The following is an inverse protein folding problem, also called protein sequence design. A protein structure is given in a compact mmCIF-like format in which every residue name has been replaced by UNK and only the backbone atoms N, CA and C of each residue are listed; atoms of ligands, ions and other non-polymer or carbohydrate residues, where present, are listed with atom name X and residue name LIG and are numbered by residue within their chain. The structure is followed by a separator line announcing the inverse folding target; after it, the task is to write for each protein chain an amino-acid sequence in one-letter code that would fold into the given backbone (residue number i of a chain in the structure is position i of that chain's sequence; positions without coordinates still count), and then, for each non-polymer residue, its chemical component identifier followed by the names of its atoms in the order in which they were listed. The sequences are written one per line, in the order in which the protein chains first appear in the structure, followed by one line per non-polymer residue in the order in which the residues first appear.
data_IF_002765505911
#
_entry.id   IF_002765505911
#
_cell.length_a   1.000
_cell.length_b   1.000
_cell.length_c   1.000
_cell.angle_alpha   90.00
_cell.angle_beta   90.00
_cell.angle_gamma   90.00
#
_symmetry.space_group_name_H-M   'P 1'
#
loop_
_entity.id
_entity.type
_entity.pdbx_description
1 polymer ?
#
# COMPACT_ATOMS: atom_id res chain seq x y z
N UNK A 1 36.19 -4.57 5.36
CA UNK A 1 34.85 -4.63 4.07
C UNK A 1 33.75 -5.10 4.62
N UNK A 2 33.06 -4.13 4.51
CA UNK A 2 31.51 -4.46 4.78
C UNK A 2 30.54 -4.35 3.37
N UNK A 3 31.07 -2.96 2.75
CA UNK A 3 30.00 -2.44 2.00
C UNK A 3 30.23 -3.55 0.55
N UNK A 4 31.23 -4.38 0.39
CA UNK A 4 31.41 -5.76 -0.68
C UNK A 4 30.57 -6.58 0.17
N UNK A 5 30.64 -7.43 0.95
CA UNK A 5 29.58 -7.96 1.59
C UNK A 5 28.27 -7.90 1.11
N UNK A 6 28.10 -6.65 2.06
CA UNK A 6 26.88 -6.40 1.35
C UNK A 6 26.15 -5.94 -0.30
N UNK A 7 27.06 -6.13 -1.26
CA UNK A 7 26.69 -5.72 -2.53
C UNK A 7 26.88 -7.16 -2.71
N UNK A 8 27.96 -8.17 -2.40
CA UNK A 8 27.45 -9.75 -2.77
C UNK A 8 26.34 -9.73 -2.25
N UNK A 9 25.53 -9.52 -0.86
CA UNK A 9 24.80 -10.20 -0.80
C UNK A 9 23.22 -10.20 -1.28
N UNK A 10 23.06 -8.99 -1.79
CA UNK A 10 22.24 -7.96 -2.08
C UNK A 10 22.39 -8.41 -4.27
N UNK A 11 23.78 -8.84 -4.49
CA UNK A 11 24.12 -9.67 -6.02
C UNK A 11 23.26 -11.01 -6.24
N UNK A 12 23.39 -11.69 -5.02
CA UNK A 12 23.10 -12.94 -4.88
C UNK A 12 21.42 -13.43 -5.28
N UNK A 13 20.72 -12.04 -4.40
CA UNK A 13 19.55 -11.60 -5.34
C UNK A 13 18.89 -11.14 -6.27
N UNK A 14 19.95 -10.44 -7.04
CA UNK A 14 19.62 -10.36 -8.42
C UNK A 14 19.93 -11.31 -9.04
N UNK A 15 21.21 -12.40 -9.02
CA UNK A 15 20.80 -13.61 -9.73
C UNK A 15 19.85 -14.56 -9.44
N UNK A 16 19.43 -14.81 -8.38
CA UNK A 16 18.00 -15.54 -8.05
C UNK A 16 17.03 -14.88 -8.58
N UNK A 17 16.91 -13.61 -9.07
CA UNK A 17 15.86 -12.86 -10.20
C UNK A 17 16.26 -13.14 -11.72
N UNK A 18 17.48 -13.76 -11.94
CA UNK A 18 17.62 -13.51 -13.55
C UNK A 18 17.81 -12.08 -14.08
N UNK A 19 18.39 -11.23 -12.85
CA UNK A 19 18.10 -9.69 -13.37
C UNK A 19 20.21 -9.18 -13.47
N UNK A 20 20.08 -8.02 -14.44
CA UNK A 20 21.73 -7.84 -14.93
C UNK A 20 21.60 -6.69 -14.26
N UNK A 21 20.61 -5.99 -13.12
CA UNK A 21 20.94 -4.57 -12.59
C UNK A 21 20.67 -4.77 -10.98
N UNK A 22 21.63 -4.50 -10.09
CA UNK A 22 21.45 -4.56 -8.46
C UNK A 22 20.20 -3.43 -8.54
N UNK A 23 19.37 -3.34 -7.66
CA UNK A 23 17.86 -2.28 -7.40
C UNK A 23 17.93 -2.78 -5.81
N UNK A 24 17.90 -1.13 -5.07
CA UNK A 24 17.44 -1.11 -3.92
C UNK A 24 16.42 -2.33 -3.40
N UNK A 25 15.44 -2.66 -4.07
CA UNK A 25 14.79 -3.98 -3.91
C UNK A 25 15.38 -5.37 -3.27
N UNK A 26 16.81 -5.53 -4.13
CA UNK A 26 17.33 -7.02 -3.57
C UNK A 26 17.78 -6.85 -2.85
N UNK A 27 19.26 -5.16 -2.51
CA UNK A 27 19.37 -5.21 -0.89
C UNK A 27 18.59 -5.49 0.58
N UNK A 28 16.83 -4.93 -0.06
CA UNK A 28 16.36 -4.76 1.22
C UNK A 28 15.67 -6.44 1.21
N UNK A 29 15.79 -7.27 0.67
CA UNK A 29 15.58 -8.55 0.03
C UNK A 29 16.42 -9.54 0.87
N UNK A 30 17.98 -9.18 0.60
CA UNK A 30 19.35 -9.57 1.20
C UNK A 30 19.01 -9.26 2.55
N UNK A 31 19.33 -8.35 3.31
CA UNK A 31 19.11 -7.38 4.65
C UNK A 31 17.92 -8.83 5.08
N UNK A 32 16.18 -8.51 4.64
CA UNK A 32 15.27 -9.50 5.23
C UNK A 32 15.61 -10.64 5.71
N UNK A 33 16.65 -11.31 4.91
CA UNK A 33 17.05 -12.95 4.88
C UNK A 33 17.88 -13.25 5.55
N UNK A 34 18.63 -12.68 5.99
CA UNK A 34 20.56 -12.62 6.42
C UNK A 34 20.67 -11.68 7.98
N UNK A 35 20.52 -12.82 9.12
CA UNK A 35 20.77 -11.89 10.83
C UNK A 35 21.76 -11.16 11.20
N UNK A 36 23.02 -11.54 10.09
CA UNK A 36 24.34 -10.91 9.95
C UNK A 36 23.77 -9.65 9.80
N UNK A 37 22.70 -9.17 9.32
CA UNK A 37 22.32 -7.86 8.37
C UNK A 37 21.37 -7.04 9.05
N UNK A 38 20.41 -7.95 10.29
CA UNK A 38 19.41 -7.43 11.08
C UNK A 38 19.55 -6.00 11.24
N UNK A 39 20.95 -5.22 11.81
CA UNK A 39 20.99 -3.81 12.07
C UNK A 39 20.82 -3.26 11.15
N UNK A 40 21.07 -3.52 9.87
CA UNK A 40 20.18 -2.45 8.78
C UNK A 40 18.74 -2.20 8.66
N UNK A 41 17.77 -2.53 9.37
CA UNK A 41 16.42 -3.05 9.10
C UNK A 41 16.04 -1.48 9.29
N UNK A 42 16.37 -0.71 10.48
CA UNK A 42 16.25 0.53 10.68
C UNK A 42 16.45 1.46 9.24
N UNK A 43 17.90 1.08 8.44
CA UNK A 43 18.35 1.86 7.70
C UNK A 43 17.41 1.71 6.30
N UNK A 44 17.44 0.37 5.96
CA UNK A 44 17.29 0.01 4.72
C UNK A 44 15.62 -1.33 5.08
N UNK A 45 14.49 0.18 4.58
CA UNK A 45 13.19 -0.57 5.30
C UNK A 45 12.98 -1.66 3.87
N UNK A 46 11.85 -2.74 3.89
CA UNK A 46 11.26 -3.54 3.08
C UNK A 46 10.48 -3.10 1.89
N UNK A 47 10.62 -2.89 0.51
CA UNK A 47 9.70 -2.19 -0.50
C UNK A 47 8.78 -3.66 -0.99
N UNK A 48 7.44 -3.02 -1.63
CA UNK A 48 6.73 -3.84 -2.39
C UNK A 48 6.26 -3.05 -3.49
N UNK A 49 6.21 -3.30 -4.95
CA UNK A 49 5.62 -2.78 -5.88
C UNK A 49 3.93 -2.38 -5.70
N UNK A 50 3.37 -1.28 -5.85
CA UNK A 50 2.25 -0.38 -4.98
C UNK A 50 1.17 -1.63 -5.50
N UNK A 51 1.24 -1.98 -6.49
CA UNK A 51 0.16 -2.87 -7.16
C UNK A 51 -0.27 -4.46 -6.21
N UNK A 52 0.86 -4.52 -5.70
CA UNK A 52 1.36 -6.11 -4.87
C UNK A 52 1.19 -5.66 -2.94
N UNK A 53 0.95 -4.50 -3.31
CA UNK A 53 0.81 -3.60 -1.75
C UNK A 53 -1.16 -3.38 -1.46
N UNK A 54 -1.44 -2.94 -2.62
CA UNK A 54 -2.86 -3.56 -2.90
C UNK A 54 -3.55 -4.41 -2.61
N UNK A 55 -3.13 -5.17 -3.22
CA UNK A 55 -3.39 -6.90 -3.55
C UNK A 55 -3.42 -7.41 -1.77
N UNK A 56 -2.35 -7.13 -1.32
CA UNK A 56 -1.95 -7.70 0.09
C UNK A 56 -3.40 -6.95 0.89
N UNK A 57 -3.50 -5.91 0.64
CA UNK A 57 -4.10 -4.65 1.72
C UNK A 57 -5.49 -5.52 1.34
N UNK A 58 -5.90 -5.90 -0.11
CA UNK A 58 -7.40 -6.02 -0.31
C UNK A 58 -7.31 -7.73 0.47
N UNK A 59 -6.42 -8.39 0.19
CA UNK A 59 -6.31 -9.90 0.89
C UNK A 59 -6.35 -10.20 2.42
N UNK A 60 -5.59 -8.93 3.08
CA UNK A 60 -5.61 -8.90 4.44
C UNK A 60 -7.06 -8.24 4.96
N UNK A 61 -7.56 -7.54 4.12
CA UNK A 61 -9.42 -7.30 4.36
C UNK A 61 -10.24 -8.25 4.65
N UNK A 62 -10.12 -9.38 3.72
CA UNK A 62 -10.88 -10.18 3.17
C UNK A 62 -10.80 -11.85 4.28
N UNK A 63 -9.65 -11.67 4.88
CA UNK A 63 -9.57 -12.49 6.21
C UNK A 63 -10.17 -11.99 7.36
N UNK A 64 -9.68 -10.71 7.58
CA UNK A 64 -10.68 -9.83 8.56
C UNK A 64 -11.93 -9.96 8.65
N UNK A 65 -12.70 -9.74 7.32
CA UNK A 65 -14.00 -9.73 7.26
C UNK A 65 -14.63 -11.49 7.62
N UNK A 66 -13.49 -12.19 7.08
CA UNK A 66 -13.85 -14.46 7.19
C UNK A 66 -13.64 -14.82 8.80
N UNK A 67 -13.24 -13.95 9.80
CA UNK A 67 -12.73 -14.44 10.96
C UNK A 67 -13.94 -13.96 11.74
N UNK A 68 -15.15 -13.10 11.62
CA UNK A 68 -15.75 -12.64 12.39
C UNK A 68 -17.21 -13.70 11.96
N UNK A 69 -17.14 -14.41 10.86
CA UNK A 69 -17.92 -15.01 10.70
C UNK A 69 -18.12 -16.37 11.51
N UNK A 70 -17.31 -17.03 12.14
CA UNK A 70 -17.12 -17.94 13.10
C UNK A 70 -17.07 -17.82 14.77
N UNK A 71 -18.09 -17.21 15.38
CA UNK A 71 -18.20 -17.26 16.65
C UNK A 71 -19.33 -16.08 16.68
N UNK A 72 -20.29 -16.67 16.31
CA UNK A 72 -21.47 -16.52 16.44
C UNK A 72 -22.39 -17.03 17.33
N UNK A 73 -22.09 -17.57 18.60
CA UNK A 73 -22.89 -18.58 18.62
C UNK A 73 -23.58 -18.71 20.33
N UNK A 74 -24.35 -18.08 20.73
CA UNK A 74 -24.96 -18.34 21.79
C UNK A 74 -24.84 -17.20 22.53
N UNK A 75 -25.37 -16.14 23.00
CA UNK A 75 -26.00 -15.64 24.53
C UNK A 75 -27.53 -14.88 23.99
N UNK A 76 -28.64 -15.46 24.56
CA UNK A 76 -29.82 -14.86 24.72
C UNK A 76 -30.65 -14.79 25.74
N UNK A 77 -31.28 -13.74 26.23
CA UNK A 77 -32.22 -13.66 27.22
C UNK A 77 -31.08 -13.26 28.85
N UNK A 78 -31.82 -12.38 29.62
CA UNK A 78 -32.41 -11.08 30.01
C UNK A 78 -31.87 -10.07 30.75
N UNK A 79 -32.39 -9.23 31.22
CA UNK A 79 -33.84 -9.05 31.61
C UNK A 79 -34.07 -7.41 31.55
N UNK A 80 -35.39 -6.40 32.18
CA UNK A 80 -36.08 -5.68 32.13
C UNK A 80 -35.55 -4.80 33.48
N UNK A 81 -35.88 -3.98 34.34
CA UNK A 81 -36.41 -2.46 33.26
C UNK A 81 -36.31 -1.05 33.95
N UNK A 82 -36.15 0.25 33.04
CA UNK A 82 -36.78 1.12 33.28
C UNK A 82 -36.94 2.26 35.15
N UNK A 83 -35.97 3.80 34.92
CA UNK A 83 -36.70 4.39 35.83
C UNK A 83 -36.01 5.90 35.18
N UNK A 84 -36.60 6.70 34.60
CA UNK A 84 -36.02 8.03 34.43
C UNK A 84 -36.41 9.32 35.59
N UNK A 85 -35.66 10.25 35.95
CA UNK A 85 -36.18 11.18 34.84
C UNK A 85 -34.82 12.04 34.78
N UNK A 86 -34.36 12.60 33.99
CA UNK A 86 -33.68 14.09 33.70
C UNK A 86 -33.19 15.15 34.43
N UNK A 87 -31.82 15.15 34.18
CA UNK A 87 -31.53 16.50 34.30
C UNK A 87 -30.25 17.07 33.45
N UNK A 88 -30.66 17.76 32.41
CA UNK A 88 -29.72 18.62 32.02
C UNK A 88 -28.28 18.65 31.01
N UNK A 89 -28.49 18.31 30.17
CA UNK A 89 -27.56 19.08 28.92
C UNK A 89 -25.88 18.80 28.63
N UNK A 90 -25.63 18.30 27.24
CA UNK A 90 -24.96 18.49 26.91
C UNK A 90 -22.74 18.43 27.05
N UNK A 91 -22.76 17.52 26.49
CA UNK A 91 -21.52 16.69 25.64
C UNK A 91 -19.85 17.20 26.36
N UNK A 92 -19.24 16.11 26.93
CA UNK A 92 -18.06 15.83 26.67
C UNK A 92 -17.45 14.73 26.53
N UNK A 93 -16.98 14.22 25.56
CA UNK A 93 -16.37 12.90 25.01
C UNK A 93 -15.23 12.82 25.60
N UNK A 94 -14.40 12.49 26.46
CA UNK A 94 -13.42 12.01 26.72
C UNK A 94 -12.31 10.74 25.39
N UNK A 95 -11.91 11.02 24.32
CA UNK A 95 -11.02 9.76 23.64
C UNK A 95 -9.36 9.92 24.28
N UNK A 96 -9.40 8.88 24.95
CA UNK A 96 -8.02 8.74 25.64
C UNK A 96 -7.60 7.98 24.44
N UNK A 97 -6.99 8.45 23.24
CA UNK A 97 -5.92 8.14 22.56
C UNK A 97 -4.50 8.50 22.66
N UNK A 98 -3.26 8.01 23.54
CA UNK A 98 -2.01 7.87 23.71
C UNK A 98 -1.44 8.74 22.87
N UNK A 99 -1.00 10.64 22.78
CA UNK A 99 -0.31 10.60 22.01
C UNK A 99 0.33 11.69 22.51
N UNK A 100 1.96 11.32 22.88
CA UNK A 100 2.80 12.00 23.89
C UNK A 100 3.96 12.89 22.67
N UNK A 101 3.17 13.87 22.55
CA UNK A 101 4.56 14.20 22.97
C UNK A 101 4.33 16.41 23.20
N UNK A 102 5.01 17.33 23.89
CA UNK A 102 4.71 18.63 23.17
C UNK A 102 5.84 18.97 22.27
N UNK A 103 5.09 19.87 21.20
CA UNK A 103 5.46 21.46 21.03
C UNK A 103 5.06 22.49 20.13
N UNK A 104 4.70 23.68 20.98
CA UNK A 104 3.85 24.35 20.52
C UNK A 104 4.33 25.54 19.43
N UNK A 105 3.79 25.59 18.15
CA UNK A 105 4.34 26.68 17.29
C UNK A 105 3.01 27.25 16.62
N UNK A 106 2.80 28.36 16.74
CA UNK A 106 1.57 29.09 16.26
C UNK A 106 1.69 28.92 14.90
N UNK A 107 0.83 28.27 14.03
CA UNK A 107 0.87 28.48 12.84
C UNK A 107 -0.12 29.64 12.10
N UNK A 108 0.59 30.70 10.91
CA UNK A 108 -0.48 31.29 11.01
C UNK A 108 -1.68 30.96 9.80
N UNK A 109 -3.15 31.86 9.99
CA UNK A 109 -4.15 31.04 8.85
C UNK A 109 -3.67 31.12 7.49
N UNK A 110 -4.06 30.32 6.98
CA UNK A 110 -4.17 31.32 5.24
C UNK A 110 -4.70 31.20 4.68
N UNK A 111 -4.52 32.44 4.21
CA UNK A 111 -5.87 33.60 3.22
C UNK A 111 -5.87 33.17 1.98
N UNK A 112 -7.10 32.13 2.04
CA UNK A 112 -7.50 31.46 0.46
C UNK A 112 -8.21 32.74 -0.45
N UNK A 113 -7.35 33.00 -1.78
CA UNK A 113 -8.38 33.90 -2.83
C UNK A 113 -8.92 32.87 -3.57
N UNK A 114 -10.19 32.79 -3.38
CA UNK A 114 -10.91 32.38 -4.64
C UNK A 114 -11.05 32.58 -5.83
N UNK A 115 -9.88 32.65 -6.41
CA UNK A 115 -9.74 33.41 -8.10
C UNK A 115 -10.62 31.82 -9.00
N UNK A 116 -11.98 32.11 -9.21
CA UNK A 116 -12.56 31.63 -9.53
C UNK A 116 -12.49 31.54 -11.60
N UNK A 117 -11.36 31.33 -12.01
CA UNK A 117 -11.68 30.87 -13.60
C UNK A 117 -11.76 29.58 -14.44
N UNK A 118 -12.77 29.88 -14.95
CA UNK A 118 -13.01 28.74 -15.54
C UNK A 118 -12.80 28.11 -17.51
N UNK A 119 -12.08 27.46 -17.90
CA UNK A 119 -11.62 27.03 -19.41
C UNK A 119 -11.97 25.70 -19.23
N UNK A 120 -13.05 24.88 -19.85
CA UNK A 120 -13.42 24.57 -20.96
C UNK A 120 -12.33 23.53 -21.60
N UNK A 121 -12.81 22.12 -21.60
CA UNK A 121 -12.67 21.35 -22.51
C UNK A 121 -13.01 21.60 -23.97
N UNK A 122 -11.55 21.16 -24.75
CA UNK A 122 -11.45 20.95 -26.19
C UNK A 122 -11.63 19.62 -25.95
N UNK A 123 -12.73 18.76 -26.99
CA UNK A 123 -12.82 17.14 -27.26
C UNK A 123 -12.57 17.68 -29.30
N UNK A 124 -11.26 16.95 -29.57
CA UNK A 124 -11.24 16.69 -31.09
C UNK A 124 -10.46 15.85 -31.24
N UNK A 125 -10.86 14.25 -31.60
CA UNK A 125 -9.94 13.45 -32.39
C UNK A 125 -9.48 13.27 -33.39
N UNK A 126 -8.50 12.57 -33.89
CA UNK A 126 -7.82 12.22 -35.70
C UNK A 126 -7.32 10.69 -34.92
N UNK A 127 -7.68 9.76 -36.36
CA UNK A 127 -7.13 8.75 -36.20
C UNK A 127 -5.69 8.39 -36.91
N UNK A 128 -4.58 8.09 -36.16
CA UNK A 128 -3.79 7.36 -37.22
C UNK A 128 -3.41 6.19 -36.53
N UNK A 129 -4.06 5.30 -37.58
CA UNK A 129 -3.79 4.06 -37.98
C UNK A 129 -2.09 3.56 -38.18
N UNK A 130 -1.49 3.05 -37.36
CA UNK A 130 -0.32 2.61 -37.96
C UNK A 130 -0.67 1.36 -38.84
N UNK A 131 -0.03 1.43 -39.90
CA UNK A 131 0.34 0.15 -40.95
C UNK A 131 0.54 -1.33 -40.05
N UNK A 132 0.25 -2.33 -39.86
CA UNK A 132 1.03 -3.65 -40.03
C UNK A 132 1.76 -3.78 -40.89
N UNK A 133 3.66 -4.29 -40.64
CA UNK A 133 4.49 -4.62 -41.75
C UNK A 133 4.14 -6.01 -42.09
N UNK A 134 3.27 -6.87 -42.78
CA UNK A 134 2.55 -8.42 -43.13
C UNK A 134 3.43 -7.85 -44.06
N UNK A 135 4.66 -9.26 -44.63
CA UNK A 135 5.18 -10.13 -45.09
C UNK A 135 6.09 -10.89 -45.13
N UNK A 136 6.67 -12.41 -45.68
CA UNK A 136 7.62 -13.43 -45.40
C UNK A 136 6.73 -14.26 -44.46
N UNK A 137 6.24 -15.39 -44.82
CA UNK A 137 6.23 -16.32 -45.52
C UNK A 137 6.93 -17.07 -45.09
N UNK A 138 6.62 -18.86 -45.75
CA UNK A 138 7.16 -20.07 -45.55
C UNK A 138 7.31 -20.73 -44.19
N UNK A 139 5.94 -21.30 -43.93
CA UNK A 139 5.88 -23.14 -44.21
C UNK A 139 4.44 -23.55 -44.53
N UNK A 140 5.22 -24.54 -45.19
CA UNK A 140 4.85 -25.05 -46.17
C UNK A 140 4.25 -26.94 -45.06
N UNK A 141 2.82 -26.83 -46.18
CA UNK A 141 2.16 -28.13 -45.79
C UNK A 141 2.51 -29.13 -45.12
N UNK A 142 2.48 -29.73 -43.52
CA UNK A 142 2.77 -30.65 -43.24
C UNK A 142 1.21 -31.51 -43.32
N UNK A 143 1.53 -32.73 -44.69
CA UNK A 143 0.13 -33.28 -45.20
C UNK A 143 0.92 -35.06 -45.21
N UNK A 144 0.56 -35.61 -44.22
CA UNK A 144 0.78 -37.37 -43.83
C UNK A 144 2.10 -37.44 -44.09
#
# INVERSE_FOLDING_TARGET
MFVQYLTEQGYNVVKSNNLKNLRYADIATAVSRIDNLEFLSDVIPKTTTYGKFKEKRAKEKAKEDGQVANQRTLKEMQVRQNGTPEHSREESMVDVGEQNVNELSPRPPMVIHASRSRSRLVDEGSAQKRPSKDNDDDDVEMAL
#
